data_IF_278073102382
#
_entry.id   IF_278073102382
#
_cell.length_a   1.000
_cell.length_b   1.000
_cell.length_c   1.000
_cell.angle_alpha   90.00
_cell.angle_beta   90.00
_cell.angle_gamma   90.00
#
_symmetry.space_group_name_H-M   'P 1'
#
loop_
_entity.id
_entity.type
_entity.pdbx_description
1 polymer ?
#
# COMPACT_ATOMS: atom_id res chain seq x y z
N UNK A 1 -17.99 -17.48 4.47
CA UNK A 1 -19.16 -18.62 5.26
C UNK A 1 -18.88 -17.76 6.57
N UNK A 2 -19.78 -18.55 7.33
CA UNK A 2 -19.37 -17.91 9.29
C UNK A 2 -17.98 -19.06 9.21
N UNK A 3 -17.77 -20.19 8.93
CA UNK A 3 -15.95 -20.52 9.30
C UNK A 3 -15.12 -20.15 8.68
N UNK A 4 -15.23 -18.84 7.58
CA UNK A 4 -13.89 -18.22 6.94
C UNK A 4 -13.46 -17.44 8.20
N UNK A 5 -12.34 -16.94 8.32
CA UNK A 5 -11.68 -16.02 9.10
C UNK A 5 -11.98 -14.15 8.69
N UNK A 6 -12.19 -13.11 8.97
CA UNK A 6 -11.73 -11.96 8.24
C UNK A 6 -10.58 -11.83 7.79
N UNK A 7 -10.78 -11.90 6.38
CA UNK A 7 -9.39 -11.35 5.79
C UNK A 7 -8.44 -10.66 6.09
N UNK A 8 -7.19 -10.36 5.34
CA UNK A 8 -6.34 -9.42 5.83
C UNK A 8 -6.40 -8.35 5.14
N UNK A 9 -6.86 -8.60 4.11
CA UNK A 9 -6.56 -7.77 3.00
C UNK A 9 -7.43 -8.08 1.91
N UNK A 10 -7.82 -6.75 1.08
CA UNK A 10 -9.08 -7.09 -0.13
C UNK A 10 -8.10 -6.25 -1.15
N UNK A 11 -7.42 -6.63 -2.13
CA UNK A 11 -6.83 -5.64 -3.36
C UNK A 11 -6.58 -6.52 -4.15
N UNK A 12 -5.52 -5.86 -5.16
CA UNK A 12 -4.44 -5.72 -5.74
C UNK A 12 -2.98 -5.12 -5.63
N UNK A 13 -2.43 -6.60 -6.28
CA UNK A 13 -0.60 -6.22 -6.26
C UNK A 13 -0.38 -6.34 -7.60
N UNK A 14 0.25 -5.45 -8.44
CA UNK A 14 0.66 -5.36 -9.55
C UNK A 14 1.67 -4.90 -9.43
N UNK A 15 2.40 -5.65 -10.29
CA UNK A 15 4.25 -5.81 -10.43
C UNK A 15 4.23 -4.76 -11.75
N UNK A 16 5.00 -3.80 -11.36
CA UNK A 16 5.37 -2.32 -12.42
C UNK A 16 7.33 -2.89 -12.79
N UNK A 17 7.29 -2.10 -14.17
CA UNK A 17 8.71 -2.47 -14.61
C UNK A 17 9.84 -1.65 -13.82
N UNK A 18 10.83 -2.39 -13.42
CA UNK A 18 12.00 -1.55 -13.03
C UNK A 18 12.58 -0.28 -13.03
N UNK A 19 12.41 0.32 -12.37
CA UNK A 19 12.75 1.79 -12.87
C UNK A 19 11.60 2.86 -12.65
N UNK A 20 10.76 2.21 -12.38
CA UNK A 20 9.80 3.07 -11.63
C UNK A 20 9.55 3.18 -10.31
N UNK A 21 10.76 4.01 -10.04
CA UNK A 21 11.28 4.40 -8.43
C UNK A 21 10.56 5.04 -7.90
N UNK A 22 9.60 6.09 -8.15
CA UNK A 22 9.41 7.22 -7.33
C UNK A 22 8.07 7.01 -7.48
N UNK A 23 7.22 7.19 -5.76
CA UNK A 23 5.91 6.79 -5.80
C UNK A 23 5.61 8.41 -4.87
N UNK A 24 4.20 8.39 -5.62
CA UNK A 24 3.63 9.98 -5.15
C UNK A 24 2.51 9.81 -4.48
N UNK A 25 1.49 10.12 -3.87
CA UNK A 25 0.21 9.84 -3.55
C UNK A 25 -0.10 11.16 -2.79
N UNK A 26 -1.61 11.29 -2.56
CA UNK A 26 -3.03 11.98 -2.23
C UNK A 26 -3.58 11.52 -0.98
N UNK A 27 -3.27 11.72 0.22
CA UNK A 27 -3.53 10.65 1.07
C UNK A 27 -3.02 10.74 2.63
N UNK A 28 -3.05 9.63 3.96
CA UNK A 28 -2.19 9.57 4.45
C UNK A 28 -0.64 9.49 4.37
N UNK A 29 0.19 10.75 5.35
CA UNK A 29 1.73 10.40 5.22
C UNK A 29 2.19 11.33 6.37
N UNK A 30 3.92 11.28 6.07
CA UNK A 30 4.58 10.72 5.18
C UNK A 30 4.73 9.13 5.36
N UNK A 31 4.46 8.97 6.90
CA UNK A 31 4.88 7.62 7.20
C UNK A 31 3.71 6.36 7.39
N UNK A 32 4.03 5.36 7.39
CA UNK A 32 3.12 4.02 7.73
C UNK A 32 1.78 4.01 8.02
N UNK A 33 0.88 3.82 7.78
CA UNK A 33 -0.55 3.67 8.35
C UNK A 33 -1.25 2.73 8.25
N UNK A 34 -2.27 2.45 9.10
CA UNK A 34 -3.01 1.10 9.55
C UNK A 34 -3.96 1.59 9.43
N UNK A 35 -5.69 1.03 9.46
CA UNK A 35 -6.97 1.31 9.98
C UNK A 35 -7.54 1.91 11.19
N UNK A 36 -6.23 1.02 12.50
CA UNK A 36 -6.64 1.35 13.83
C UNK A 36 -5.21 2.14 14.54
N UNK A 37 -4.40 2.67 12.82
CA UNK A 37 -3.03 3.50 13.61
C UNK A 37 -3.04 4.48 12.12
N UNK A 38 -3.83 5.51 12.39
CA UNK A 38 -3.56 6.31 10.94
C UNK A 38 -3.64 7.89 11.33
N UNK A 39 -3.97 8.53 12.80
CA UNK A 39 -4.26 9.61 13.11
C UNK A 39 -3.38 10.25 13.08
N UNK A 40 -2.09 9.96 13.39
CA UNK A 40 -0.13 10.83 13.61
C UNK A 40 -0.26 10.78 12.05
N UNK A 41 -0.76 10.70 11.02
CA UNK A 41 -0.33 10.45 9.42
C UNK A 41 -1.66 11.20 9.06
N UNK A 42 -1.05 12.91 8.93
CA UNK A 42 -2.27 14.05 7.99
C UNK A 42 -2.38 13.57 6.78
N UNK A 43 -3.82 14.32 5.94
CA UNK A 43 -4.01 14.19 4.51
C UNK A 43 -2.71 15.26 3.92
N UNK A 44 -2.40 14.86 2.59
CA UNK A 44 -1.35 15.62 2.28
C UNK A 44 -0.93 14.75 1.22
N UNK A 45 -0.23 15.58 0.35
CA UNK A 45 0.55 14.83 -1.26
C UNK A 45 1.84 14.90 -0.76
N UNK A 46 2.12 13.23 -1.10
CA UNK A 46 3.47 12.96 -0.28
C UNK A 46 4.17 12.14 -1.49
N UNK A 47 5.81 12.32 -1.99
CA UNK A 47 6.66 11.73 -2.79
C UNK A 47 7.83 11.31 -1.72
N UNK A 48 7.85 10.49 -2.48
CA UNK A 48 9.17 9.65 -1.96
C UNK A 48 9.66 7.92 -2.91
N UNK A 49 11.48 7.92 -2.72
CA UNK A 49 11.53 6.71 -3.72
C UNK A 49 11.09 5.54 -3.21
N UNK A 50 10.70 4.35 -4.07
CA UNK A 50 10.01 3.39 -4.17
C UNK A 50 11.48 2.38 -2.81
N UNK A 51 12.14 2.79 -2.94
CA UNK A 51 13.34 1.98 -1.74
C UNK A 51 12.94 2.77 -0.40
N UNK A 52 12.88 3.75 0.00
CA UNK A 52 12.68 4.56 0.98
C UNK A 52 11.17 4.33 1.30
N UNK A 53 9.87 3.65 1.16
CA UNK A 53 9.26 3.13 1.65
C UNK A 53 9.40 1.96 2.59
N UNK A 54 10.23 1.35 2.46
CA UNK A 54 9.87 -0.11 3.26
C UNK A 54 10.69 0.65 4.96
N UNK A 55 9.87 -0.24 5.48
CA UNK A 55 10.39 -0.04 7.27
C UNK A 55 11.10 -1.24 7.56
N UNK A 56 12.34 -1.11 8.32
CA UNK A 56 13.42 -2.29 8.47
C UNK A 56 12.82 -3.01 9.70
N UNK A 57 11.70 -3.57 9.85
CA UNK A 57 11.59 -4.07 11.25
C UNK A 57 12.55 -5.28 11.37
N UNK A 58 12.81 -5.94 12.27
CA UNK A 58 14.09 -6.98 12.83
C UNK A 58 13.20 -8.35 12.12
N UNK A 59 11.91 -8.62 12.03
CA UNK A 59 11.43 -9.40 11.61
C UNK A 59 10.79 -9.06 10.38
N UNK A 60 11.02 -9.31 9.21
CA UNK A 60 9.95 -8.46 8.06
C UNK A 60 8.50 -9.11 7.72
N UNK A 61 8.07 -8.13 7.94
CA UNK A 61 6.59 -7.93 8.26
C UNK A 61 5.85 -7.02 7.52
N UNK A 62 5.20 -6.90 7.02
CA UNK A 62 3.53 -5.99 6.74
C UNK A 62 4.22 -4.69 6.45
N UNK A 63 4.42 -3.64 5.96
CA UNK A 63 5.10 -2.33 5.80
C UNK A 63 4.71 -1.79 5.10
N UNK A 64 5.03 -0.13 5.22
CA UNK A 64 4.48 0.64 3.82
C UNK A 64 3.60 1.15 3.59
N UNK A 65 2.31 0.42 4.40
CA UNK A 65 0.86 1.24 3.84
C UNK A 65 0.37 2.79 4.33
N UNK A 66 -0.25 2.56 3.28
CA UNK A 66 -0.60 4.25 3.32
C UNK A 66 -2.02 4.43 3.31
N UNK A 67 -3.11 4.92 3.93
CA UNK A 67 -4.40 4.63 4.16
C UNK A 67 -5.05 5.72 3.80
N UNK A 68 -6.17 6.28 3.18
CA UNK A 68 -7.34 7.42 2.78
C UNK A 68 -6.69 7.81 1.84
N UNK A 69 -6.29 7.34 0.88
CA UNK A 69 -5.27 7.49 -0.41
C UNK A 69 -6.27 7.81 -1.74
N UNK A 70 -6.47 8.72 -2.18
CA UNK A 70 -7.28 9.41 -3.28
C UNK A 70 -6.68 8.90 -4.80
N UNK A 71 -5.56 8.86 -4.73
CA UNK A 71 -4.95 8.61 -5.57
C UNK A 71 -3.58 8.37 -5.56
N UNK A 72 -2.83 7.24 -6.34
CA UNK A 72 -1.29 7.21 -6.06
C UNK A 72 -0.57 6.91 -7.22
N UNK A 73 0.82 7.67 -7.95
CA UNK A 73 1.07 7.03 -9.04
C UNK A 73 2.45 6.90 -8.89
N UNK A 74 3.22 5.92 -9.34
CA UNK A 74 4.50 5.30 -9.40
C UNK A 74 4.66 5.45 -10.77
N UNK A 75 6.27 6.43 -11.07
CA UNK A 75 6.80 6.65 -12.20
C UNK A 75 8.46 7.11 -12.09
N UNK A 76 9.18 6.56 -13.28
CA UNK A 76 10.69 6.56 -13.47
C UNK A 76 10.97 8.10 -13.59
N UNK A 77 12.30 8.60 -13.49
CA UNK A 77 13.17 9.73 -13.44
C UNK A 77 12.67 10.75 -14.61
N UNK A 78 11.68 9.95 -15.38
CA UNK A 78 11.51 11.11 -16.33
C UNK A 78 9.86 11.18 -16.97
N UNK A 79 9.07 10.83 -15.61
CA UNK A 79 7.88 11.29 -15.78
C UNK A 79 7.10 10.22 -16.13
N UNK A 80 7.32 9.21 -16.30
CA UNK A 80 6.57 8.08 -17.35
C UNK A 80 5.95 7.13 -16.22
N UNK A 81 4.71 6.24 -16.37
CA UNK A 81 4.55 5.69 -15.29
C UNK A 81 3.10 4.86 -15.23
N UNK A 82 2.58 5.14 -14.06
CA UNK A 82 1.32 4.62 -14.05
C UNK A 82 0.24 5.21 -12.53
N UNK A 83 -0.33 5.72 -12.91
CA UNK A 83 -1.30 6.70 -11.84
C UNK A 83 -2.63 5.59 -11.73
N UNK A 84 -3.25 5.51 -10.33
CA UNK A 84 -4.59 4.58 -9.66
C UNK A 84 -5.62 5.24 -8.95
N UNK A 85 -6.70 5.25 -9.59
CA UNK A 85 -7.81 6.00 -7.99
C UNK A 85 -8.89 5.24 -7.82
N UNK A 86 -9.68 5.36 -6.92
CA UNK A 86 -10.74 4.43 -6.71
C UNK A 86 -11.63 5.29 -7.79
N UNK A 87 -13.02 4.45 -8.32
CA UNK A 87 -13.88 4.93 -8.77
C UNK A 87 -14.97 5.42 -7.88
N UNK A 88 -15.45 6.21 -7.61
CA UNK A 88 -16.44 7.04 -7.55
C UNK A 88 -16.14 6.98 -5.82
N UNK A 89 -17.12 7.87 -4.77
CA UNK A 89 -16.87 7.56 -3.56
C UNK A 89 -15.95 6.40 -2.70
N UNK A 90 -14.78 6.87 -2.12
CA UNK A 90 -13.93 6.31 -1.67
C UNK A 90 -12.16 6.62 -1.72
N UNK A 91 -12.16 5.64 -0.59
CA UNK A 91 -10.15 5.63 -0.91
C UNK A 91 -9.57 4.04 -0.46
N UNK A 92 -8.29 3.92 -1.58
CA UNK A 92 -7.58 3.31 -0.96
C UNK A 92 -6.52 2.53 0.33
N UNK A 93 -6.10 2.13 0.20
CA UNK A 93 -4.44 1.79 0.49
C UNK A 93 -3.68 1.37 -0.01
N UNK A 94 -2.76 1.90 0.17
CA UNK A 94 -1.71 1.29 -1.10
C UNK A 94 -0.05 1.08 -0.14
N UNK A 95 0.67 0.54 -1.05
CA UNK A 95 2.17 0.22 -0.55
C UNK A 95 2.92 -0.05 -2.07
N UNK A 96 3.66 0.58 -2.05
CA UNK A 96 4.94 0.52 -2.86
C UNK A 96 6.21 -0.05 -2.68
N UNK A 97 6.66 -0.94 -3.15
CA UNK A 97 7.95 -1.44 -2.86
C UNK A 97 8.89 -2.36 -3.77
N UNK A 98 10.24 -2.45 -3.72
CA UNK A 98 10.92 -3.00 -5.04
C UNK A 98 11.49 -4.17 -4.41
N UNK A 99 10.67 -4.76 -3.72
CA UNK A 99 10.67 -6.52 -3.10
C UNK A 99 9.28 -6.92 -3.25
N UNK A 100 8.75 -8.10 -3.34
CA UNK A 100 7.59 -9.07 -3.40
C UNK A 100 7.21 -9.11 -2.29
N UNK A 101 5.67 -8.93 -1.94
CA UNK A 101 5.05 -9.96 -1.00
C UNK A 101 5.65 -11.00 -0.42
N UNK A 102 5.75 -12.10 -1.57
CA UNK A 102 6.41 -13.38 -1.36
C UNK A 102 7.81 -13.29 -0.99
N UNK A 103 8.97 -12.15 -1.10
CA UNK A 103 9.97 -12.39 -0.83
C UNK A 103 10.54 -11.72 0.42
N UNK A 104 9.67 -11.09 1.02
CA UNK A 104 9.18 -10.59 2.50
C UNK A 104 8.75 -11.61 3.36
N UNK A 105 7.78 -12.42 2.63
CA UNK A 105 7.42 -13.24 3.81
C UNK A 105 8.60 -14.64 3.48
N UNK A 106 9.20 -14.98 2.97
CA UNK A 106 10.03 -15.74 2.55
C UNK A 106 11.43 -15.79 4.25
N UNK A 107 11.87 -14.35 4.08
CA UNK A 107 12.36 -13.89 4.84
C UNK A 107 12.15 -14.26 6.30
N UNK A 108 13.66 -14.17 6.64
CA UNK A 108 13.56 -13.94 8.32
C UNK A 108 14.25 -13.30 8.66
N UNK A 109 15.45 -12.54 8.25
CA UNK A 109 16.03 -11.45 8.71
C UNK A 109 15.66 -10.26 7.74
N UNK A 110 15.64 -8.58 7.78
CA UNK A 110 15.99 -8.03 7.00
C UNK A 110 16.70 -7.88 6.09
N UNK A 111 17.93 -8.16 6.21
CA UNK A 111 19.12 -8.86 4.73
C UNK A 111 18.91 -9.77 4.03
N UNK A 112 18.10 -10.37 4.42
CA UNK A 112 17.26 -11.64 3.59
C UNK A 112 16.25 -11.25 2.55
N UNK A 113 16.00 -10.32 2.62
CA UNK A 113 14.49 -9.53 1.47
C UNK A 113 15.65 -9.28 0.21
N UNK A 114 14.96 -9.48 -0.78
CA UNK A 114 15.67 -9.80 -2.47
C UNK A 114 15.10 -8.44 -2.18
N UNK A 115 16.04 -7.11 -2.59
CA UNK A 115 15.77 -5.99 -3.79
C UNK A 115 16.33 -5.62 -4.68
N UNK A 116 15.79 -4.27 -5.00
CA UNK A 116 15.71 -3.44 -6.21
C UNK A 116 15.45 -3.90 -7.25
N UNK A 117 14.75 -5.10 -7.64
CA UNK A 117 14.20 -5.95 -8.69
C UNK A 117 12.81 -4.73 -9.37
N UNK A 118 11.61 -5.38 -9.87
CA UNK A 118 10.24 -4.87 -10.01
C UNK A 118 10.34 -3.98 -9.15
N UNK A 119 9.25 -3.05 -9.40
CA UNK A 119 7.87 -2.24 -8.28
C UNK A 119 7.15 -3.48 -8.26
N UNK A 120 6.75 -3.65 -6.75
CA UNK A 120 5.79 -4.04 -6.41
C UNK A 120 4.63 -2.83 -5.69
N UNK A 121 3.37 -2.82 -7.02
CA UNK A 121 2.32 -1.75 -6.02
C UNK A 121 1.41 -2.28 -5.57
N UNK A 122 0.98 -2.45 -4.20
CA UNK A 122 -0.54 -3.04 -4.35
C UNK A 122 -1.62 -1.94 -3.69
N UNK A 123 -2.26 -2.08 -4.49
CA UNK A 123 -3.68 -1.40 -4.55
C UNK A 123 -4.82 -2.12 -3.70
N UNK A 124 -5.78 -1.84 -2.26
CA UNK A 124 -6.47 -2.38 -1.38
C UNK A 124 -7.35 -1.68 -1.51
N UNK A 125 -8.64 -2.18 -1.63
CA UNK A 125 -9.99 -1.42 -1.03
C UNK A 125 -9.76 -1.52 0.78
N UNK A 126 -9.31 -2.48 1.03
CA UNK A 126 -9.52 -2.52 2.44
C UNK A 126 -8.37 -3.69 3.27
N UNK A 127 -7.60 -3.26 4.06
CA UNK A 127 -6.58 -3.96 5.36
C UNK A 127 -6.75 -3.97 6.43
N UNK A 128 -6.99 -4.40 7.16
CA UNK A 128 -7.02 -4.77 8.62
C UNK A 128 -6.46 -4.08 9.33
N UNK A 129 -6.83 -3.73 10.46
CA UNK A 129 -5.50 -3.02 11.69
C UNK A 129 -4.46 -3.87 12.00
N UNK A 130 -3.54 -3.42 12.93
CA UNK A 130 -2.12 -4.16 13.51
C UNK A 130 -2.96 -4.54 14.52
N UNK A 131 -3.66 -3.88 15.20
CA UNK A 131 -3.99 -4.50 16.78
C UNK A 131 -2.97 -4.33 17.54
N UNK A 132 -2.45 -4.95 18.56
CA UNK A 132 -1.23 -4.78 19.50
C UNK A 132 -1.98 -4.27 21.15
N UNK A 133 -3.13 -4.57 21.79
CA UNK A 133 -3.55 -4.92 22.72
C UNK A 133 -2.19 -5.29 23.80
N UNK A 134 -1.92 -6.93 23.11
CA UNK A 134 -1.04 -7.62 23.83
C UNK A 134 -0.50 -8.17 22.93
N UNK A 135 0.96 -8.24 22.75
CA UNK A 135 1.44 -9.06 21.73
C UNK A 135 1.60 -10.81 21.79
N UNK A 136 0.48 -11.61 22.19
CA UNK A 136 0.33 -12.74 21.95
C UNK A 136 -1.18 -13.14 21.66
N UNK A 137 -2.06 -12.46 21.74
CA UNK A 137 -3.55 -12.66 21.02
C UNK A 137 -3.72 -11.71 19.80
N UNK A 138 -4.44 -12.35 19.06
CA UNK A 138 -4.95 -11.79 17.91
C UNK A 138 -6.11 -10.75 18.04
N UNK A 139 -5.59 -9.28 18.93
CA UNK A 139 -6.57 -8.35 19.16
C UNK A 139 -6.47 -7.37 18.54
N UNK A 140 -7.83 -7.44 17.23
CA UNK A 140 -7.94 -6.44 16.26
C UNK A 140 -9.17 -5.98 16.87
N UNK A 141 -9.47 -4.91 16.80
CA UNK A 141 -10.94 -4.26 17.42
C UNK A 141 -11.64 -4.67 16.01
N UNK A 142 -13.32 -5.18 16.38
CA UNK A 142 -13.95 -5.68 15.52
C UNK A 142 -14.21 -4.21 14.44
N UNK A 143 -14.33 -3.11 14.69
CA UNK A 143 -14.24 -2.00 14.00
C UNK A 143 -13.05 -2.11 12.99
N UNK A 144 -11.77 -2.56 13.03
CA UNK A 144 -10.75 -2.63 12.33
C UNK A 144 -10.95 -3.82 11.10
N UNK A 145 -11.44 -4.76 11.55
CA UNK A 145 -11.36 -5.36 10.38
C UNK A 145 -12.15 -5.65 9.31
N UNK A 146 -11.38 -6.86 8.28
CA UNK A 146 -12.27 -6.31 7.06
C UNK A 146 -13.19 -6.94 7.06
N UNK A 147 -14.51 -6.78 6.76
CA UNK A 147 -15.99 -7.22 6.82
C UNK A 147 -15.81 -8.84 6.06
N UNK A 148 -16.49 -10.22 6.62
CA UNK A 148 -16.26 -10.97 5.67
C UNK A 148 -17.60 -11.09 4.96
N UNK A 149 -17.09 -11.74 3.16
CA UNK A 149 -18.22 -11.55 2.09
C UNK A 149 -17.60 -10.77 0.82
N UNK A 150 -18.76 -10.56 0.09
CA UNK A 150 -18.54 -10.06 -1.41
C UNK A 150 -18.13 -8.10 -1.03
N UNK A 151 -16.72 -8.42 -1.35
CA UNK A 151 -16.25 -6.98 -1.99
C UNK A 151 -16.01 -6.59 -3.45
N UNK A 152 -16.32 -5.71 -3.72
CA UNK A 152 -16.29 -4.69 -5.14
C UNK A 152 -16.29 -3.20 -4.66
N UNK A 153 -15.02 -3.54 -5.53
CA UNK A 153 -14.42 -1.65 -6.14
C UNK A 153 -13.93 -1.68 -7.54
N UNK A 154 -13.61 -0.59 -7.96
CA UNK A 154 -12.97 -0.32 -8.98
C UNK A 154 -12.61 0.43 -9.02
N UNK A 155 -11.25 0.38 -9.97
CA UNK A 155 -10.38 1.45 -10.06
C UNK A 155 -10.08 2.12 -11.58
N UNK A 156 -9.77 3.13 -11.26
CA UNK A 156 -9.41 3.44 -12.94
C UNK A 156 -7.85 3.57 -13.09
N UNK A 157 -7.17 2.89 -13.97
CA UNK A 157 -5.60 2.64 -14.00
C UNK A 157 -5.22 3.41 -15.19
N UNK A 158 -4.12 4.73 -15.14
CA UNK A 158 -3.83 5.50 -15.92
C UNK A 158 -2.63 5.41 -16.47
N UNK A 159 -2.21 5.82 -18.00
CA UNK A 159 -0.67 6.03 -17.99
C UNK A 159 0.10 7.56 -18.09
N UNK A 160 0.96 7.23 -17.37
CA UNK A 160 1.11 8.72 -16.85
C UNK A 160 2.43 8.76 -18.16
N UNK A 161 2.28 10.10 -18.83
CA UNK A 161 2.90 10.32 -20.19
C UNK A 161 3.88 11.29 -20.20
N UNK A 162 3.31 12.08 -19.08
CA UNK A 162 4.60 13.80 -18.99
C UNK A 162 4.55 14.19 -17.27
N UNK A 163 5.64 14.37 -16.38
CA UNK A 163 5.73 14.94 -14.82
C UNK A 163 4.65 15.61 -14.76
N UNK A 164 3.75 16.48 -16.00
CA UNK A 164 2.58 17.51 -14.85
C UNK A 164 1.87 16.66 -14.69
N UNK A 165 1.05 15.18 -15.38
CA UNK A 165 -0.19 14.53 -15.03
C UNK A 165 -0.05 13.78 -13.66
N UNK A 166 1.25 14.20 -13.04
CA UNK A 166 1.33 13.20 -11.65
C UNK A 166 0.65 14.68 -10.45
N UNK A 167 0.18 15.45 -11.00
CA UNK A 167 -0.05 16.57 -9.90
C UNK A 167 -1.78 16.46 -9.54
N UNK A 168 -2.26 15.74 -10.91
CA UNK A 168 -4.07 15.54 -10.75
C UNK A 168 -4.40 14.30 -11.69
N UNK A 169 -3.60 13.32 -11.67
CA UNK A 169 -4.87 12.09 -12.46
C UNK A 169 -6.28 11.87 -12.35
N UNK A 170 -6.21 11.71 -13.49
CA UNK A 170 -8.05 12.07 -13.83
C UNK A 170 -8.89 11.60 -12.78
#
# INVERSE_FOLDING_TARGET
PAWMPPPPRVGLELTLARGLGTVTWFGRGPGECYADRKLGCPVGRYEQRVADTHVPYLFPTENGNRSDVRWCAVTNGKGFGLAVAPVGEGYLQVSAHDYSSRDLGAAMHSHEVVRGGDTTLTVDAATMGVGGDDTWSRAILPQYLVPKGTHRYTLHLHPISSPGEVARPP
#
